data_IF_359807290541
#
_entry.id   IF_359807290541
#
_cell.length_a   1.000
_cell.length_b   1.000
_cell.length_c   1.000
_cell.angle_alpha   90.00
_cell.angle_beta   90.00
_cell.angle_gamma   90.00
#
_symmetry.space_group_name_H-M   'P 1'
#
loop_
_entity.id
_entity.type
_entity.pdbx_description
1 polymer ?
#
# COMPACT_ATOMS: atom_id res chain seq x y z
N UNK A 1 2.58 20.64 -0.90
CA UNK A 1 0.98 20.05 -1.28
C UNK A 1 1.38 19.28 -2.33
N UNK A 2 1.51 17.50 -2.35
CA UNK A 2 1.77 17.05 -3.48
C UNK A 2 1.07 16.84 -4.47
N UNK A 3 1.24 17.07 -5.66
CA UNK A 3 0.52 17.38 -6.67
C UNK A 3 0.39 15.80 -7.06
N UNK A 4 -1.08 15.37 -7.12
CA UNK A 4 -1.38 14.30 -7.80
C UNK A 4 -2.25 14.37 -9.36
N UNK A 5 -1.88 13.28 -9.97
CA UNK A 5 -2.03 13.74 -11.44
C UNK A 5 -2.85 11.79 -11.73
N UNK A 6 -4.26 12.01 -11.80
CA UNK A 6 -4.89 10.63 -12.90
C UNK A 6 -4.44 10.88 -14.23
N UNK A 7 -4.05 9.95 -15.43
CA UNK A 7 -4.05 9.65 -16.55
C UNK A 7 -3.13 8.65 -17.28
N UNK A 8 -3.46 8.00 -18.46
CA UNK A 8 -3.21 7.38 -18.77
C UNK A 8 -2.12 7.50 -20.03
N UNK A 9 -1.77 8.71 -20.34
CA UNK A 9 -0.73 9.61 -21.06
C UNK A 9 0.56 10.13 -19.99
N UNK A 10 1.09 9.10 -19.37
CA UNK A 10 2.03 9.36 -18.24
C UNK A 10 3.14 10.12 -19.28
N UNK A 11 3.75 9.85 -20.46
CA UNK A 11 4.68 10.80 -21.03
C UNK A 11 4.47 11.60 -21.29
N UNK A 12 2.91 12.50 -21.57
CA UNK A 12 2.59 13.79 -21.72
C UNK A 12 2.43 14.09 -20.05
N UNK A 13 2.21 13.95 -19.76
CA UNK A 13 2.20 14.49 -18.14
C UNK A 13 3.49 14.56 -17.34
N UNK A 14 4.34 13.54 -17.89
CA UNK A 14 5.53 13.86 -17.23
C UNK A 14 6.64 15.20 -18.13
N UNK A 15 6.03 15.11 -19.50
CA UNK A 15 6.72 16.61 -20.46
C UNK A 15 6.38 17.54 -20.10
N UNK A 16 5.20 17.67 -19.54
CA UNK A 16 4.41 18.96 -18.57
C UNK A 16 5.15 19.32 -17.52
N UNK A 17 5.41 18.30 -16.29
CA UNK A 17 5.61 18.61 -15.46
C UNK A 17 7.14 19.12 -15.42
N UNK A 18 7.71 18.25 -16.18
CA UNK A 18 9.06 18.95 -16.34
C UNK A 18 9.71 20.19 -17.17
N UNK A 19 8.71 20.00 -18.06
CA UNK A 19 8.96 21.29 -18.98
C UNK A 19 8.41 22.87 -17.73
N UNK A 20 7.54 22.48 -16.87
CA UNK A 20 6.79 23.73 -15.68
C UNK A 20 8.10 23.85 -14.57
N UNK A 21 9.18 22.67 -14.35
CA UNK A 21 9.65 22.54 -13.07
C UNK A 21 11.11 23.17 -13.75
N UNK A 22 11.26 23.07 -15.08
CA UNK A 22 13.04 23.38 -15.79
C UNK A 22 13.96 23.16 -14.77
N UNK A 23 14.36 21.65 -14.75
CA UNK A 23 15.40 21.30 -14.07
C UNK A 23 16.48 20.90 -15.17
N UNK A 24 17.86 21.20 -14.57
CA UNK A 24 18.84 21.43 -14.97
C UNK A 24 19.60 19.36 -15.54
N UNK A 25 18.60 18.77 -14.76
CA UNK A 25 18.78 17.42 -15.70
C UNK A 25 17.83 16.32 -15.08
N UNK A 26 17.72 15.45 -15.73
CA UNK A 26 16.33 14.46 -15.27
C UNK A 26 16.99 13.42 -15.07
N UNK A 27 17.27 12.33 -14.15
CA UNK A 27 16.97 10.70 -13.92
C UNK A 27 16.03 10.52 -13.63
N UNK A 28 16.56 8.91 -14.27
CA UNK A 28 14.63 8.37 -13.83
C UNK A 28 15.53 6.85 -13.09
N UNK A 29 15.10 6.58 -11.90
CA UNK A 29 15.38 5.46 -10.88
C UNK A 29 13.98 4.18 -11.66
N UNK A 30 14.47 3.10 -11.40
CA UNK A 30 13.67 1.97 -11.55
C UNK A 30 14.51 0.77 -11.60
N UNK A 31 13.45 -0.49 -10.86
CA UNK A 31 13.99 -1.87 -11.14
C UNK A 31 13.86 -2.09 -12.86
N UNK A 32 14.56 -3.69 -12.41
CA UNK A 32 15.01 -4.06 -13.62
C UNK A 32 13.41 -4.86 -14.63
N UNK A 33 12.57 -5.37 -13.42
CA UNK A 33 11.55 -5.44 -14.79
C UNK A 33 10.88 -3.98 -15.24
N UNK A 34 10.57 -3.29 -14.55
CA UNK A 34 10.18 -2.39 -14.62
C UNK A 34 10.59 -1.49 -15.70
N UNK A 35 11.88 -1.83 -15.96
CA UNK A 35 12.65 -0.76 -16.95
C UNK A 35 12.42 -1.85 -18.39
N UNK A 36 12.31 -2.84 -17.96
CA UNK A 36 11.88 -4.01 -19.76
C UNK A 36 10.31 -4.19 -19.83
N UNK A 37 9.58 -3.88 -18.97
CA UNK A 37 8.07 -3.47 -19.47
C UNK A 37 7.56 -2.88 -19.06
N UNK A 38 7.65 -1.80 -18.90
CA UNK A 38 7.03 -0.47 -18.57
C UNK A 38 8.02 0.90 -19.46
N UNK A 39 9.02 0.98 -19.29
CA UNK A 39 9.62 2.02 -19.72
C UNK A 39 9.57 1.96 -21.55
N UNK A 40 9.68 1.04 -22.13
CA UNK A 40 9.31 1.13 -23.79
C UNK A 40 8.72 1.65 -24.20
N UNK A 41 7.52 1.45 -23.12
CA UNK A 41 6.20 2.10 -23.65
C UNK A 41 6.29 3.71 -23.22
N UNK A 42 6.59 4.28 -22.78
CA UNK A 42 6.77 5.65 -22.00
C UNK A 42 7.91 6.45 -23.01
N UNK A 43 8.26 5.81 -23.73
CA UNK A 43 9.21 6.39 -24.78
C UNK A 43 10.36 7.49 -24.09
N UNK A 44 10.58 7.37 -23.25
CA UNK A 44 11.18 8.91 -22.15
C UNK A 44 13.11 8.55 -22.44
N UNK A 45 13.66 9.88 -23.15
CA UNK A 45 15.00 9.34 -23.48
C UNK A 45 15.56 10.04 -22.13
N UNK A 46 15.52 9.63 -20.74
CA UNK A 46 16.34 10.33 -19.79
C UNK A 46 17.35 8.94 -19.33
N UNK A 47 18.72 9.37 -18.67
CA UNK A 47 19.70 8.47 -17.74
C UNK A 47 18.97 7.22 -17.31
N UNK A 48 19.01 6.41 -17.15
CA UNK A 48 18.13 5.52 -16.11
C UNK A 48 18.83 4.69 -15.27
N UNK A 49 18.49 4.83 -13.74
CA UNK A 49 19.83 4.05 -12.76
C UNK A 49 18.51 2.77 -12.26
N UNK A 50 19.06 1.56 -12.98
CA UNK A 50 18.33 0.53 -12.77
C UNK A 50 18.63 -0.41 -11.34
N UNK A 51 17.95 -0.71 -10.38
CA UNK A 51 18.34 -1.21 -9.42
C UNK A 51 17.32 -3.17 -9.20
N UNK A 52 17.73 -3.59 -8.49
CA UNK A 52 17.41 -5.02 -8.14
C UNK A 52 15.76 -4.78 -7.78
N UNK A 53 14.94 -5.68 -8.60
CA UNK A 53 13.14 -5.58 -8.00
C UNK A 53 13.51 -6.64 -6.54
N UNK A 54 12.25 -6.29 -6.31
CA UNK A 54 11.98 -6.57 -4.72
C UNK A 54 12.64 -6.14 -3.79
N UNK A 55 11.50 -6.56 -2.05
CA UNK A 55 12.32 -5.98 -1.47
C UNK A 55 13.21 -5.79 -0.28
N UNK A 56 14.24 -7.01 -0.70
CA UNK A 56 15.61 -7.33 -0.51
C UNK A 56 16.15 -6.06 -1.85
N UNK A 57 15.71 -5.39 -2.66
CA UNK A 57 16.83 -4.42 -3.27
C UNK A 57 16.54 -2.95 -2.30
N UNK A 58 15.74 -2.91 -1.39
CA UNK A 58 15.36 -2.30 -0.10
C UNK A 58 16.11 -1.81 0.72
N UNK A 59 17.76 -1.75 0.45
CA UNK A 59 18.75 -1.41 1.73
C UNK A 59 19.79 -0.38 1.21
N UNK A 60 20.45 -0.18 2.10
CA UNK A 60 21.47 1.25 2.13
C UNK A 60 22.51 0.98 0.98
N UNK A 61 22.73 -0.30 0.46
CA UNK A 61 24.00 -0.85 -0.54
C UNK A 61 22.96 -0.50 -1.84
N UNK A 62 21.64 -0.75 -2.10
CA UNK A 62 20.95 -0.61 -3.15
C UNK A 62 21.03 1.57 -3.52
N UNK A 63 20.45 1.78 -2.05
CA UNK A 63 20.26 3.19 -2.06
C UNK A 63 21.80 4.04 -2.34
N UNK A 64 22.90 3.57 -1.88
CA UNK A 64 24.06 3.47 -2.37
C UNK A 64 24.59 3.91 -3.82
N UNK A 65 24.28 2.81 -4.60
CA UNK A 65 24.13 2.70 -5.99
C UNK A 65 23.19 4.00 -6.51
N UNK A 66 21.90 4.48 -6.19
CA UNK A 66 21.26 4.93 -6.83
C UNK A 66 21.82 6.30 -6.96
N UNK A 67 22.97 6.88 -5.50
CA UNK A 67 23.02 8.02 -5.56
C UNK A 67 24.28 8.35 -6.17
N UNK A 68 25.26 6.77 -6.66
CA UNK A 68 26.80 7.15 -7.31
C UNK A 68 26.26 6.99 -9.01
N UNK A 69 24.81 6.42 -9.27
CA UNK A 69 24.00 6.53 -10.97
C UNK A 69 24.40 8.22 -10.54
N UNK A 70 23.40 8.97 -9.65
CA UNK A 70 23.00 10.44 -10.22
C UNK A 70 24.47 11.51 -9.83
N UNK A 71 25.28 11.00 -9.23
CA UNK A 71 26.69 11.63 -9.48
C UNK A 71 27.22 11.37 -10.86
N UNK A 72 27.22 10.44 -11.56
CA UNK A 72 27.45 9.78 -12.76
C UNK A 72 27.06 10.77 -13.53
N UNK A 73 25.57 10.42 -13.29
CA UNK A 73 24.77 10.94 -14.51
C UNK A 73 24.93 12.81 -14.53
N UNK A 74 25.94 13.62 -13.66
CA UNK A 74 26.14 14.61 -13.42
C UNK A 74 24.99 15.60 -12.62
N UNK A 75 23.95 15.12 -11.68
CA UNK A 75 22.75 15.64 -11.40
C UNK A 75 23.44 16.58 -10.03
N UNK A 76 22.76 17.42 -10.05
CA UNK A 76 22.82 19.29 -9.71
C UNK A 76 21.26 19.18 -8.18
N UNK A 77 21.49 20.13 -8.05
CA UNK A 77 20.70 20.47 -7.19
C UNK A 77 19.29 20.83 -7.31
N UNK A 78 19.39 21.37 -8.65
CA UNK A 78 18.60 21.90 -9.28
C UNK A 78 17.96 20.66 -10.93
N UNK A 79 18.32 19.37 -10.51
CA UNK A 79 17.88 18.40 -11.17
C UNK A 79 16.47 17.44 -10.39
N UNK A 80 16.19 16.78 -11.57
CA UNK A 80 14.84 16.27 -11.11
C UNK A 80 15.07 14.39 -11.10
N UNK A 81 14.50 13.77 -9.84
CA UNK A 81 14.63 12.48 -9.80
C UNK A 81 13.28 11.66 -10.46
N UNK A 82 13.04 10.73 -11.15
CA UNK A 82 11.73 10.41 -11.56
C UNK A 82 11.79 8.70 -11.32
N UNK A 83 10.87 8.38 -10.00
CA UNK A 83 10.69 7.49 -9.50
C UNK A 83 9.87 6.52 -10.46
N UNK A 84 10.28 5.45 -11.32
CA UNK A 84 8.86 4.58 -12.07
C UNK A 84 9.24 2.95 -11.74
N UNK A 85 8.67 2.73 -10.72
CA UNK A 85 8.38 1.34 -10.09
C UNK A 85 7.28 1.04 -8.87
N UNK A 86 7.15 -0.13 -8.63
CA UNK A 86 6.64 0.15 -7.04
C UNK A 86 6.70 0.63 -6.22
N UNK A 87 6.50 0.19 -4.56
CA UNK A 87 6.69 0.73 -3.73
C UNK A 87 8.21 1.14 -3.09
N UNK A 88 8.79 -0.20 -3.46
CA UNK A 88 10.26 -0.30 -2.87
C UNK A 88 10.92 1.01 -3.80
N UNK A 89 10.81 1.36 -5.35
CA UNK A 89 11.22 1.78 -5.65
C UNK A 89 10.85 3.57 -5.80
N UNK A 90 9.40 3.64 -4.98
CA UNK A 90 9.06 5.29 -4.63
C UNK A 90 9.49 5.38 -3.49
N UNK A 91 9.20 4.18 -2.47
CA UNK A 91 9.97 4.38 -1.26
C UNK A 91 11.87 5.15 -1.03
N UNK A 92 12.40 3.99 -1.96
CA UNK A 92 14.14 4.15 -1.75
C UNK A 92 14.47 5.43 -2.88
N UNK A 93 13.68 5.51 -3.68
CA UNK A 93 13.87 6.69 -4.65
C UNK A 93 13.66 7.63 -4.04
N UNK A 94 12.54 8.06 -3.80
CA UNK A 94 12.15 9.23 -3.24
C UNK A 94 13.29 9.44 -1.70
N UNK A 95 13.45 8.71 -1.00
CA UNK A 95 14.77 8.88 -0.08
C UNK A 95 15.79 9.23 -0.84
N UNK A 96 16.20 8.34 -1.57
CA UNK A 96 17.72 8.80 -2.81
C UNK A 96 17.45 10.79 -2.76
N UNK A 97 16.78 10.73 -3.31
CA UNK A 97 16.34 12.24 -3.62
C UNK A 97 16.43 13.25 -2.58
N UNK A 98 16.01 12.92 -1.25
CA UNK A 98 15.42 13.54 -0.50
C UNK A 98 16.69 14.13 0.46
N UNK A 99 17.26 12.87 0.15
CA UNK A 99 19.08 12.78 0.81
C UNK A 99 19.90 13.41 -0.06
N UNK A 100 19.80 13.47 -1.19
CA UNK A 100 21.08 13.61 -2.30
C UNK A 100 21.33 15.20 -2.52
N UNK A 101 22.20 15.59 -2.10
CA UNK A 101 22.61 17.03 -1.69
C UNK A 101 21.55 17.99 -0.77
N UNK A 102 21.63 17.52 -0.11
CA UNK A 102 20.33 17.88 1.08
C UNK A 102 18.71 17.74 0.69
N UNK A 103 18.49 17.19 -0.37
CA UNK A 103 17.07 17.45 -0.98
C UNK A 103 17.70 17.99 -2.69
N UNK A 104 16.70 16.54 -3.75
CA UNK A 104 16.07 17.13 -5.15
C UNK A 104 14.93 16.77 -5.26
N UNK A 105 14.35 17.69 -5.81
CA UNK A 105 12.60 17.62 -6.61
C UNK A 105 12.60 16.35 -6.72
N UNK A 106 11.63 15.68 -6.72
CA UNK A 106 11.27 14.22 -7.53
C UNK A 106 9.63 14.01 -8.10
N UNK A 107 9.61 13.15 -8.56
CA UNK A 107 8.31 12.78 -9.34
C UNK A 107 8.03 11.08 -8.88
N UNK A 108 7.12 10.76 -8.49
CA UNK A 108 6.76 9.03 -8.63
C UNK A 108 5.58 8.75 -9.52
N UNK A 109 5.84 7.73 -9.99
CA UNK A 109 5.37 7.45 -11.12
C UNK A 109 4.64 5.99 -10.61
N UNK A 110 4.14 5.16 -9.97
CA UNK A 110 3.76 4.07 -9.06
C UNK A 110 3.38 2.82 -10.39
N UNK A 111 4.04 1.86 -10.32
CA UNK A 111 3.59 0.62 -11.36
C UNK A 111 2.94 -0.39 -10.61
N UNK A 112 2.60 -0.31 -9.53
CA UNK A 112 1.83 -1.44 -8.62
C UNK A 112 0.77 -0.56 -8.30
N UNK A 113 -0.39 -1.82 -8.12
CA UNK A 113 -1.64 -1.27 -7.96
C UNK A 113 -1.41 -0.50 -6.25
N UNK A 114 -0.49 -1.30 -5.29
CA UNK A 114 -0.73 -1.12 -4.03
C UNK A 114 0.10 -0.30 -3.93
N UNK A 115 1.29 0.85 -4.48
CA UNK A 115 1.97 1.52 -4.46
C UNK A 115 1.56 3.12 -5.34
N UNK A 116 0.43 2.94 -5.69
CA UNK A 116 -0.35 4.03 -6.39
C UNK A 116 -1.67 4.39 -5.50
N UNK A 117 -2.22 3.03 -4.75
CA UNK A 117 -3.82 3.76 -3.81
C UNK A 117 -2.45 4.10 -2.32
N UNK A 118 -1.60 3.57 -1.88
CA UNK A 118 -0.69 3.63 -0.80
C UNK A 118 0.60 4.35 -0.44
N UNK A 119 1.49 3.11 -1.20
CA UNK A 119 2.75 4.04 -0.55
C UNK A 119 3.34 5.45 -1.48
N UNK A 120 3.10 5.67 -2.90
CA UNK A 120 3.54 6.36 -3.43
C UNK A 120 2.76 8.24 -3.08
N UNK A 121 1.86 7.64 -2.22
CA UNK A 121 1.17 9.27 -1.86
C UNK A 121 1.31 9.22 -0.44
N UNK A 122 1.71 10.35 0.38
CA UNK A 122 2.02 11.07 1.66
C UNK A 122 3.07 10.93 1.98
N UNK A 123 4.18 10.79 1.30
CA UNK A 123 5.76 10.97 1.61
C UNK A 123 6.59 10.97 2.36
N UNK A 124 6.04 9.23 2.81
CA UNK A 124 6.87 8.85 3.56
C UNK A 124 7.83 8.20 2.99
N UNK A 125 9.39 7.95 2.60
CA UNK A 125 10.52 7.82 2.01
C UNK A 125 11.34 6.52 3.03
N UNK A 126 12.01 5.66 2.60
CA UNK A 126 12.98 5.11 3.39
C UNK A 126 13.70 3.47 2.94
N UNK A 127 14.13 2.91 3.45
CA UNK A 127 14.76 1.77 3.35
C UNK A 127 14.60 0.85 4.62
N UNK A 128 14.93 -0.77 4.07
CA UNK A 128 14.94 -1.02 5.31
C UNK A 128 16.43 -1.37 5.95
N UNK A 129 16.83 -1.53 7.03
CA UNK A 129 17.73 -1.71 8.41
C UNK A 129 17.79 -2.55 9.07
N UNK A 130 19.22 -3.50 9.04
CA UNK A 130 19.34 -4.79 10.07
C UNK A 130 17.92 -5.30 10.00
N UNK A 131 17.38 -5.96 9.03
CA UNK A 131 16.75 -6.87 8.86
C UNK A 131 14.67 -6.33 9.48
N UNK A 132 14.62 -4.98 9.42
CA UNK A 132 13.45 -3.97 9.87
C UNK A 132 13.01 -3.53 8.56
N UNK A 133 11.98 -3.83 8.63
CA UNK A 133 11.21 -2.51 7.13
C UNK A 133 11.50 -1.14 7.92
N UNK A 134 11.14 -0.42 6.73
CA UNK A 134 10.82 1.25 6.70
C UNK A 134 11.86 1.25 8.01
N UNK A 135 13.45 1.34 8.46
CA UNK A 135 13.63 1.46 9.78
C UNK A 135 14.35 2.90 9.54
N UNK A 136 14.70 3.34 8.39
CA UNK A 136 15.63 4.59 8.16
C UNK A 136 15.04 5.59 6.96
N UNK A 137 14.37 6.34 7.42
CA UNK A 137 13.46 7.07 6.36
C UNK A 137 13.60 8.40 6.37
N UNK A 138 12.96 9.29 5.51
CA UNK A 138 12.34 10.40 5.68
C UNK A 138 11.09 10.71 5.27
N UNK A 139 10.40 11.95 5.83
CA UNK A 139 8.66 12.68 5.60
C UNK A 139 9.37 13.57 4.24
N UNK A 140 9.18 13.01 2.96
CA UNK A 140 9.57 13.80 1.81
C UNK A 140 8.73 13.61 0.98
N UNK A 141 7.54 14.56 0.73
CA UNK A 141 6.43 14.30 -0.58
C UNK A 141 7.38 14.73 -1.84
N UNK A 142 6.88 14.03 -2.69
CA UNK A 142 7.23 14.49 -4.23
C UNK A 142 6.28 15.17 -4.41
N UNK A 143 7.21 16.01 -5.45
CA UNK A 143 6.57 17.32 -6.30
C UNK A 143 5.58 17.03 -6.65
N UNK A 144 5.41 15.87 -7.42
CA UNK A 144 4.34 15.02 -8.31
C UNK A 144 4.14 13.68 -8.20
N UNK A 145 2.57 13.21 -8.21
CA UNK A 145 2.49 11.77 -8.57
C UNK A 145 1.90 11.25 -9.50
N UNK A 146 2.17 10.67 -10.48
CA UNK A 146 1.70 10.00 -12.07
C UNK A 146 1.32 9.07 -12.05
N UNK A 147 -0.34 8.40 -11.67
CA UNK A 147 -1.49 7.56 -11.37
C UNK A 147 -1.54 7.19 -12.71
N UNK A 148 -1.56 6.16 -13.25
CA UNK A 148 -1.78 5.54 -14.24
C UNK A 148 -1.92 4.14 -14.02
N UNK A 149 -3.27 3.40 -14.63
CA UNK A 149 -3.32 2.40 -15.03
C UNK A 149 -3.17 1.27 -15.83
N UNK A 150 -2.73 2.09 -17.02
CA UNK A 150 -2.00 1.49 -18.20
C UNK A 150 -0.83 0.94 -17.82
N UNK A 151 0.04 1.08 -16.34
CA UNK A 151 1.62 0.27 -16.07
C UNK A 151 0.60 -1.13 -15.51
N UNK A 152 -0.39 -1.59 -15.02
CA UNK A 152 -0.90 -2.50 -14.48
C UNK A 152 -0.79 -3.49 -15.48
N UNK A 153 -1.32 -3.30 -16.86
CA UNK A 153 -1.42 -4.28 -17.68
C UNK A 153 -0.26 -5.57 -17.85
N UNK A 154 1.05 -5.18 -17.38
CA UNK A 154 2.21 -6.25 -17.07
C UNK A 154 2.61 -6.84 -15.63
N UNK A 155 1.15 -6.55 -14.97
CA UNK A 155 1.30 -6.67 -13.27
C UNK A 155 1.19 -8.49 -13.27
N UNK A 156 1.64 -9.46 -12.51
CA UNK A 156 0.85 -10.42 -11.63
C UNK A 156 -0.34 -10.04 -11.27
N UNK A 157 -0.83 -11.10 -11.45
CA UNK A 157 -2.78 -11.05 -10.60
C UNK A 157 -2.42 -11.22 -9.10
N UNK A 158 -1.32 -11.79 -8.70
CA UNK A 158 -0.90 -11.37 -7.25
C UNK A 158 -1.02 -9.96 -6.61
N UNK A 159 0.05 -9.64 -7.30
CA UNK A 159 -0.23 -7.79 -7.38
C UNK A 159 -0.79 -6.90 -6.90
N UNK A 160 -1.67 -7.13 -8.34
CA UNK A 160 -3.23 -6.38 -8.27
C UNK A 160 -3.86 -7.21 -7.41
N UNK A 161 -3.96 -8.14 -6.96
CA UNK A 161 -5.39 -8.42 -5.64
C UNK A 161 -4.60 -8.21 -4.26
N UNK A 162 -3.25 -7.59 -4.12
CA UNK A 162 -2.71 -7.04 -3.44
C UNK A 162 -2.82 -5.54 -3.42
N UNK A 163 -2.95 -4.90 -4.50
CA UNK A 163 -3.04 -3.64 -4.21
C UNK A 163 -4.52 -3.39 -3.84
N UNK A 164 -5.36 -4.35 -4.62
CA UNK A 164 -7.14 -3.89 -4.18
C UNK A 164 -7.43 -4.12 -2.51
N UNK A 165 -6.91 -5.42 -2.31
CA UNK A 165 -7.39 -5.13 -0.89
C UNK A 165 -7.25 -3.71 0.15
N UNK A 166 -6.30 -2.95 -0.29
CA UNK A 166 -6.20 -1.49 0.10
C UNK A 166 -7.20 -0.69 -0.34
N UNK A 167 -8.05 -0.96 -1.91
CA UNK A 167 -8.85 -0.22 -2.24
C UNK A 167 -9.93 -0.71 -1.30
N UNK A 168 -10.59 -2.31 -1.53
CA UNK A 168 -11.70 -2.36 -0.62
C UNK A 168 -11.46 -2.16 1.19
N UNK A 169 -10.29 -1.86 1.26
CA UNK A 169 -10.03 -1.20 2.79
C UNK A 169 -10.63 0.33 2.56
N UNK A 170 -10.08 1.50 1.19
CA UNK A 170 -10.87 2.35 1.45
C UNK A 170 -12.00 2.22 1.31
N UNK A 171 -13.18 1.64 0.60
CA UNK A 171 -14.14 1.89 0.15
C UNK A 171 -15.05 1.24 1.60
N UNK A 172 -14.22 0.75 2.36
CA UNK A 172 -15.03 0.06 3.70
C UNK A 172 -15.39 1.59 4.68
N UNK A 173 -14.09 2.82 4.44
CA UNK A 173 -13.45 3.40 5.33
C UNK A 173 -15.01 4.54 4.73
N UNK A 174 -15.35 4.53 3.44
CA UNK A 174 -15.91 5.35 2.85
C UNK A 174 -17.52 5.47 2.86
N UNK A 175 -17.88 4.53 2.32
CA UNK A 175 -19.38 4.51 1.89
C UNK A 175 -19.89 3.51 1.34
N UNK A 176 -20.80 2.68 1.75
CA UNK A 176 -21.64 1.67 1.29
C UNK A 176 -21.68 1.72 -0.16
N UNK A 177 -21.65 2.62 -1.10
CA UNK A 177 -21.53 2.54 -2.34
C UNK A 177 -20.49 2.39 -2.99
N UNK A 178 -19.68 2.86 -2.26
CA UNK A 178 -18.31 2.57 -3.04
C UNK A 178 -17.42 1.31 -2.37
N UNK A 179 -17.81 0.93 -1.36
CA UNK A 179 -17.45 -0.57 -1.36
C UNK A 179 -18.26 -1.22 -1.83
N UNK A 180 -19.41 -1.07 -2.23
CA UNK A 180 -20.51 -2.29 -3.14
C UNK A 180 -19.66 -1.95 -4.58
N UNK A 181 -19.55 -0.89 -5.18
CA UNK A 181 -18.96 -0.62 -6.29
C UNK A 181 -17.45 -1.04 -6.97
N UNK A 182 -16.54 -1.66 -5.38
CA UNK A 182 -15.38 -1.85 -5.79
C UNK A 182 -15.63 -4.06 -5.55
N UNK A 183 -16.36 -3.95 -4.53
CA UNK A 183 -17.41 -5.29 -4.80
C UNK A 183 -17.66 -6.34 -6.11
N UNK A 184 -18.41 -5.06 -6.85
CA UNK A 184 -18.83 -5.82 -8.03
C UNK A 184 -18.13 -5.39 -9.45
N UNK A 185 -16.52 -4.88 -9.31
CA UNK A 185 -15.87 -4.68 -10.23
C UNK A 185 -14.98 -6.10 -10.31
N UNK A 186 -14.74 -7.02 -10.97
CA UNK A 186 -13.87 -7.86 -11.71
C UNK A 186 -12.39 -7.62 -11.51
N UNK A 187 -11.62 -7.61 -11.01
CA UNK A 187 -10.25 -6.75 -10.79
C UNK A 187 -9.20 -8.26 -11.21
N UNK A 188 -9.60 -9.26 -11.32
CA UNK A 188 -9.13 -9.98 -12.00
C UNK A 188 -9.11 -10.17 -13.78
N UNK A 189 -10.34 -9.57 -14.50
CA UNK A 189 -10.30 -9.43 -15.29
C UNK A 189 -10.34 -7.67 -15.91
N UNK A 190 -9.80 -6.84 -14.97
CA UNK A 190 -9.90 -5.71 -15.18
C UNK A 190 -9.79 -4.22 -16.21
N UNK A 191 -10.48 -3.73 -16.49
CA UNK A 191 -10.39 -2.53 -17.58
C UNK A 191 -9.82 -1.85 -16.85
N UNK A 192 -8.51 -1.01 -17.64
CA UNK A 192 -7.79 -0.09 -17.01
C UNK A 192 -8.38 0.96 -16.94
N UNK A 193 -8.93 1.65 -18.12
CA UNK A 193 -9.76 2.33 -18.29
C UNK A 193 -10.61 2.91 -17.01
N UNK A 194 -11.56 1.78 -16.74
CA UNK A 194 -12.43 1.59 -15.75
C UNK A 194 -12.12 1.56 -14.42
N UNK A 195 -10.85 1.05 -14.29
CA UNK A 195 -10.13 1.09 -12.56
C UNK A 195 -9.40 2.39 -12.48
N UNK A 196 -9.10 3.22 -13.46
CA UNK A 196 -8.69 4.42 -13.11
C UNK A 196 -9.45 5.25 -12.19
N UNK A 197 -10.65 5.41 -12.14
CA UNK A 197 -11.41 6.10 -11.66
C UNK A 197 -12.06 5.92 -9.92
N UNK A 198 -11.99 4.72 -9.76
CA UNK A 198 -11.75 3.88 -8.69
C UNK A 198 -10.83 4.36 -7.90
N UNK A 199 -9.82 4.06 -8.73
CA UNK A 199 -8.07 4.45 -7.80
C UNK A 199 -8.30 5.63 -7.70
N UNK A 200 -8.73 6.83 -8.13
CA UNK A 200 -8.71 8.02 -7.78
C UNK A 200 -9.82 8.25 -6.88
N UNK A 201 -11.38 7.37 -6.46
CA UNK A 201 -12.03 7.65 -5.10
C UNK A 201 -11.03 6.81 -4.06
N UNK A 202 -10.71 5.30 -4.30
CA UNK A 202 -9.55 5.13 -3.19
C UNK A 202 -9.21 5.99 -2.65
N UNK A 203 -7.84 6.53 -3.50
CA UNK A 203 -6.51 7.76 -3.26
C UNK A 203 -7.26 8.92 -2.58
N UNK A 204 -8.53 9.13 -2.55
CA UNK A 204 -8.95 10.59 -1.88
C UNK A 204 -9.66 10.11 -0.72
N UNK A 205 -10.00 8.59 -0.70
CA UNK A 205 -10.54 8.81 0.92
C UNK A 205 -9.15 8.66 1.55
N UNK A 206 -8.28 8.62 1.42
CA UNK A 206 -6.53 8.28 2.02
C UNK A 206 -5.95 9.55 2.13
N UNK A 207 -6.72 10.61 1.55
CA UNK A 207 -6.23 12.13 0.82
C UNK A 207 -6.96 12.80 2.10
N UNK A 208 -8.14 12.30 2.45
CA UNK A 208 -9.10 12.76 3.30
C UNK A 208 -9.06 12.98 4.55
N UNK A 209 -8.84 11.39 4.83
CA UNK A 209 -8.55 11.09 5.97
C UNK A 209 -6.99 11.72 7.27
N UNK A 210 -5.73 11.80 5.78
CA UNK A 210 -4.83 12.11 6.22
C UNK A 210 -4.67 13.20 6.55
N UNK A 211 -5.79 14.29 5.60
CA UNK A 211 -5.73 15.98 5.59
C UNK A 211 -7.05 16.38 7.11
N UNK A 212 -7.72 14.94 7.24
CA UNK A 212 -8.29 16.03 8.82
C UNK A 212 -7.36 15.15 10.05
N UNK A 213 -6.27 14.42 10.09
CA UNK A 213 -5.39 13.93 10.49
C UNK A 213 -4.01 13.86 10.38
N UNK A 214 -3.15 15.20 10.07
CA UNK A 214 -1.78 14.46 9.55
C UNK A 214 -0.76 13.70 10.58
N UNK A 215 -1.16 14.21 11.99
CA UNK A 215 -0.19 13.10 13.05
C UNK A 215 -1.32 12.14 14.00
N UNK A 216 -1.98 11.77 13.26
CA UNK A 216 -2.27 10.55 13.85
C UNK A 216 -3.19 9.73 14.87
N UNK A 217 -3.74 11.37 14.96
CA UNK A 217 -3.88 11.20 17.03
C UNK A 217 -5.60 10.77 16.70
N UNK A 218 -6.49 10.71 15.91
CA UNK A 218 -8.03 10.45 15.51
C UNK A 218 -7.96 9.65 14.67
N UNK A 219 -8.92 10.16 13.59
CA UNK A 219 -9.63 9.23 12.45
C UNK A 219 -8.17 8.76 11.34
N UNK A 220 -7.39 8.89 11.30
CA UNK A 220 -5.79 8.46 10.32
C UNK A 220 -6.12 6.91 10.91
N UNK A 221 -6.39 6.73 12.41
CA UNK A 221 -6.06 5.52 12.84
C UNK A 221 -7.25 4.49 11.82
N UNK A 222 -8.20 4.46 10.92
CA UNK A 222 -8.90 4.56 10.52
C UNK A 222 -8.22 3.81 8.97
N UNK A 223 -7.02 4.41 8.77
CA UNK A 223 -6.84 3.40 7.71
C UNK A 223 -5.64 2.33 8.23
N UNK A 224 -6.04 1.90 9.52
CA UNK A 224 -5.11 1.01 9.79
C UNK A 224 -6.27 -0.46 10.40
N UNK A 225 -7.65 -0.35 9.73
CA UNK A 225 -8.78 -1.25 9.29
C UNK A 225 -8.17 -2.53 8.46
N UNK A 226 -8.06 -3.90 9.11
CA UNK A 226 -7.46 -5.00 8.67
C UNK A 226 -6.02 -5.19 9.45
N UNK A 227 -5.21 -4.30 9.49
CA UNK A 227 -3.82 -4.21 9.77
C UNK A 227 -3.47 -4.61 10.92
N UNK A 228 -4.64 -5.00 12.27
CA UNK A 228 -4.34 -5.82 13.21
C UNK A 228 -3.66 -6.85 13.09
N UNK A 229 -4.57 -7.93 12.53
CA UNK A 229 -4.82 -8.79 12.19
C UNK A 229 -3.47 -9.69 11.17
N UNK A 230 -4.07 -8.82 9.64
CA UNK A 230 -3.40 -8.61 8.85
C UNK A 230 -1.41 -8.92 9.09
N UNK A 231 -0.95 -8.02 10.12
CA UNK A 231 0.08 -8.44 10.70
C UNK A 231 0.57 -9.32 11.42
N UNK A 232 -0.28 -9.87 12.10
CA UNK A 232 -0.17 -10.83 12.59
C UNK A 232 0.19 -11.99 11.84
N UNK A 233 -0.90 -12.43 10.31
CA UNK A 233 -0.99 -12.94 9.84
C UNK A 233 0.29 -13.47 8.67
N UNK A 234 0.75 -12.00 8.21
CA UNK A 234 2.10 -11.50 7.50
C UNK A 234 3.13 -12.26 8.34
N UNK A 235 2.97 -11.76 10.31
CA UNK A 235 4.20 -11.92 11.15
C UNK A 235 4.41 -13.34 10.75
N UNK A 236 3.60 -14.33 11.53
CA UNK A 236 3.28 -16.22 11.32
C UNK A 236 3.77 -16.42 9.97
N UNK A 237 3.48 -16.12 9.16
CA UNK A 237 3.65 -16.49 7.53
C UNK A 237 4.95 -16.30 7.42
N UNK A 238 5.98 -15.61 7.62
CA UNK A 238 7.23 -14.76 7.65
C UNK A 238 8.05 -16.17 8.94
N UNK A 239 7.58 -16.04 9.36
CA UNK A 239 8.28 -16.93 11.05
C UNK A 239 8.38 -18.66 10.18
N UNK A 240 7.45 -18.70 9.39
CA UNK A 240 7.57 -20.19 9.02
C UNK A 240 8.26 -20.52 7.51
N UNK A 241 8.42 -19.56 7.38
CA UNK A 241 9.38 -19.10 6.19
C UNK A 241 7.97 -19.67 4.67
N UNK A 242 6.98 -19.36 4.93
CA UNK A 242 6.28 -19.04 3.55
C UNK A 242 5.58 -17.71 3.69
N UNK A 243 6.03 -16.49 2.98
CA UNK A 243 5.69 -15.26 3.07
C UNK A 243 4.97 -15.02 2.09
N UNK A 244 3.65 -13.92 2.72
CA UNK A 244 1.96 -14.02 2.13
C UNK A 244 1.93 -12.03 1.51
N UNK A 245 1.53 -11.70 0.60
CA UNK A 245 1.79 -10.60 0.11
C UNK A 245 1.26 -9.75 0.75
N UNK A 246 1.69 -8.84 0.99
CA UNK A 246 0.88 -7.26 2.31
C UNK A 246 -0.62 -7.64 1.92
N UNK A 247 -1.35 -7.23 1.12
CA UNK A 247 -2.40 -7.45 0.91
C UNK A 247 -3.43 -8.38 1.30
N UNK A 248 -2.91 -9.29 0.95
CA UNK A 248 -3.49 -10.61 1.36
C UNK A 248 -3.95 -11.38 2.34
N UNK A 249 -3.17 -10.22 3.69
CA UNK A 249 -2.97 -10.63 4.55
C UNK A 249 -3.86 -9.39 5.70
N UNK A 250 -3.97 -8.34 4.75
CA UNK A 250 -4.67 -6.80 5.11
C UNK A 250 -6.30 -7.76 4.66
N UNK A 251 -6.14 -8.23 3.49
CA UNK A 251 -7.48 -8.89 3.21
C UNK A 251 -8.15 -10.08 4.53
N UNK A 252 -7.57 -10.67 4.61
CA UNK A 252 -7.84 -11.74 5.56
C UNK A 252 -8.05 -11.18 7.05
N UNK A 253 -7.08 -10.21 7.32
CA UNK A 253 -7.25 -9.18 9.00
C UNK A 253 -8.49 -8.56 8.79
N UNK A 254 -8.91 -7.91 7.34
CA UNK A 254 -10.53 -7.10 7.38
C UNK A 254 -11.69 -8.19 7.39
N UNK A 255 -11.44 -9.08 7.38
CA UNK A 255 -12.62 -10.05 7.12
C UNK A 255 -12.73 -10.63 8.43
N UNK A 256 -11.69 -10.77 9.22
CA UNK A 256 -11.56 -10.91 10.52
C UNK A 256 -11.86 -9.98 11.79
N UNK A 257 -11.55 -8.47 11.21
CA UNK A 257 -12.37 -7.62 12.29
C UNK A 257 -13.20 -7.25 11.63
N UNK A 258 -14.00 -7.19 10.33
CA UNK A 258 -15.21 -7.18 10.26
C UNK A 258 -16.47 -8.30 11.38
N UNK A 259 -15.71 -9.32 11.52
CA UNK A 259 -16.39 -10.30 12.18
C UNK A 259 -16.68 -10.57 13.62
N UNK A 260 -14.99 -8.92 13.96
CA UNK A 260 -15.25 -8.52 15.29
C UNK A 260 -16.11 -7.88 15.50
N UNK A 261 -16.05 -6.92 14.53
CA UNK A 261 -17.23 -5.68 14.06
C UNK A 261 -18.52 -6.18 14.75
N UNK A 262 -19.03 -7.37 14.15
CA UNK A 262 -20.29 -7.82 13.94
C UNK A 262 -20.68 -8.56 15.55
N UNK A 263 -19.15 -9.11 15.97
CA UNK A 263 -20.00 -9.56 17.62
C UNK A 263 -20.20 -8.29 18.34
N UNK A 264 -19.58 -7.21 18.64
CA UNK A 264 -19.11 -6.56 19.09
C UNK A 264 -19.95 -4.89 18.88
N UNK A 265 -19.96 -4.84 17.66
CA UNK A 265 -20.72 -3.64 16.87
C UNK A 265 -21.87 -3.45 16.55
N UNK A 266 -22.60 -4.99 15.78
CA UNK A 266 -23.53 -4.95 15.23
C UNK A 266 -23.65 -4.90 13.77
N UNK A 267 -22.29 -5.04 12.90
CA UNK A 267 -22.15 -4.65 11.92
C UNK A 267 -22.75 -6.09 10.74
N UNK A 268 -23.69 -5.80 9.86
CA UNK A 268 -24.24 -6.12 9.10
C UNK A 268 -24.02 -7.42 8.46
N UNK A 269 -24.11 -8.54 9.09
CA UNK A 269 -23.82 -10.24 8.67
C UNK A 269 -23.70 -9.92 7.11
N UNK A 270 -24.98 -9.71 6.49
CA UNK A 270 -24.94 -9.63 5.00
C UNK A 270 -23.28 -9.27 4.48
N UNK A 271 -23.05 -8.16 4.57
CA UNK A 271 -21.57 -7.45 4.62
C UNK A 271 -20.39 -8.56 4.46
N UNK A 272 -20.55 -9.04 5.68
CA UNK A 272 -19.52 -10.91 5.90
C UNK A 272 -19.62 -11.63 4.99
N UNK A 273 -20.65 -11.76 4.47
CA UNK A 273 -21.09 -13.05 3.18
C UNK A 273 -20.67 -12.79 2.30
N UNK A 274 -21.00 -10.93 1.77
CA UNK A 274 -20.56 -10.71 0.68
C UNK A 274 -19.07 -10.42 0.41
N UNK A 275 -18.12 -10.26 1.45
CA UNK A 275 -17.03 -9.83 1.62
C UNK A 275 -16.18 -11.01 1.28
N UNK A 276 -16.84 -12.10 1.85
CA UNK A 276 -16.43 -13.47 2.49
C UNK A 276 -16.23 -13.97 0.35
N UNK A 277 -17.45 -14.20 -0.21
CA UNK A 277 -17.71 -14.54 -1.65
C UNK A 277 -16.60 -13.86 -2.38
N UNK A 278 -16.55 -12.70 -2.52
CA UNK A 278 -15.37 -11.78 -2.87
C UNK A 278 -14.11 -12.41 -2.83
N UNK A 279 -13.53 -13.03 -1.79
CA UNK A 279 -12.02 -13.42 -1.18
C UNK A 279 -12.03 -14.89 -1.82
N UNK A 280 -13.26 -15.28 -1.93
CA UNK A 280 -12.86 -16.64 -2.58
C UNK A 280 -13.05 -16.70 -4.02
N UNK A 281 -14.27 -16.13 -4.56
CA UNK A 281 -14.09 -15.88 -6.03
C UNK A 281 -12.74 -15.22 -6.81
N UNK A 282 -11.98 -14.01 -6.24
CA UNK A 282 -11.12 -13.49 -6.78
C UNK A 282 -9.75 -14.31 -6.60
N UNK A 283 -9.45 -15.23 -5.62
CA UNK A 283 -8.46 -16.30 -5.12
C UNK A 283 -7.52 -15.65 -4.33
N UNK A 284 -8.10 -15.09 -3.00
CA UNK A 284 -7.52 -14.31 -2.49
C UNK A 284 -6.66 -15.53 -1.23
N UNK A 285 -7.40 -16.84 -1.43
CA UNK A 285 -7.32 -18.14 -0.59
C UNK A 285 -7.62 -17.79 0.51
N UNK A 286 -6.86 -18.95 1.70
CA UNK A 286 -6.60 -18.35 3.24
C UNK A 286 -5.60 -18.62 3.71
N UNK A 287 -5.28 -17.60 5.09
CA UNK A 287 -3.85 -18.41 5.59
C UNK A 287 -3.52 -19.94 6.35
N UNK A 288 -2.81 -20.33 5.90
CA UNK A 288 -2.23 -21.28 6.48
C UNK A 288 -2.46 -21.22 8.12
N UNK A 289 -3.55 -21.53 9.05
CA UNK A 289 -3.56 -21.15 10.34
C UNK A 289 -4.43 -22.41 11.28
N UNK A 290 -4.26 -22.11 12.03
CA UNK A 290 -5.02 -23.43 13.18
C UNK A 290 -5.62 -23.09 14.68
N UNK A 291 -6.33 -23.29 15.12
CA UNK A 291 -6.76 -23.02 16.98
C UNK A 291 -5.14 -23.37 17.81
N UNK A 292 -4.32 -24.04 17.16
CA UNK A 292 -2.98 -23.69 17.72
C UNK A 292 -1.75 -22.56 17.77
N UNK A 293 -2.45 -21.82 16.67
CA UNK A 293 -1.34 -20.69 16.70
C UNK A 293 -2.08 -19.46 17.39
N UNK A 294 -3.71 -19.17 17.50
CA UNK A 294 -4.10 -18.50 18.35
C UNK A 294 -3.35 -17.70 19.33
N UNK A 295 -2.74 -18.47 20.23
CA UNK A 295 -1.76 -18.01 21.25
C UNK A 295 -0.62 -16.85 20.26
N UNK A 296 -0.02 -18.02 19.56
CA UNK A 296 1.50 -16.71 18.38
C UNK A 296 0.58 -15.46 17.70
N UNK A 297 -0.55 -15.99 17.05
CA UNK A 297 -1.21 -14.72 17.18
C UNK A 297 -1.92 -13.71 17.82
N UNK A 298 -2.08 -13.57 18.95
CA UNK A 298 -2.57 -12.62 20.42
C UNK A 298 -1.02 -12.21 20.23
N UNK A 299 -0.25 -13.13 20.69
CA UNK A 299 1.21 -12.33 21.10
C UNK A 299 1.81 -11.20 20.07
N UNK A 300 1.47 -11.96 19.08
CA UNK A 300 2.25 -11.03 17.70
C UNK A 300 1.21 -9.66 17.40
N UNK A 301 -0.37 -9.58 17.87
CA UNK A 301 -1.04 -8.19 17.68
C UNK A 301 -0.69 -7.91 18.85
N UNK A 302 -0.46 -7.82 20.17
CA UNK A 302 -0.03 -7.15 21.60
C UNK A 302 0.70 -6.39 21.33
N UNK A 303 2.01 -6.48 20.15
CA UNK A 303 3.08 -5.81 19.78
C UNK A 303 2.76 -4.98 18.46
N UNK A 304 1.55 -4.44 17.93
CA UNK A 304 1.02 -3.65 16.97
C UNK A 304 1.31 -2.37 17.70
N UNK A 305 2.05 -1.27 17.52
CA UNK A 305 2.09 -0.10 18.12
C UNK A 305 0.85 0.76 18.57
N UNK A 306 -0.29 0.33 17.99
CA UNK A 306 -1.35 1.03 18.67
C UNK A 306 -2.09 0.56 19.78
N UNK A 307 -1.38 -0.78 20.56
CA UNK A 307 -1.76 -0.85 21.70
C UNK A 307 -1.38 0.27 22.65
N UNK A 308 -2.26 0.32 23.91
CA UNK A 308 -1.72 1.24 25.02
C UNK A 308 -0.75 0.06 25.62
N UNK A 309 -1.28 -0.62 25.79
CA UNK A 309 -1.03 -2.19 26.83
C UNK A 309 -1.19 -3.31 25.99
N UNK A 310 0.27 -4.32 26.51
CA UNK A 310 -0.02 -5.34 26.00
C UNK A 310 -1.41 -6.55 26.25
N UNK A 311 -1.69 -5.89 27.38
CA UNK A 311 -2.95 -6.62 27.60
C UNK A 311 -4.91 -6.22 26.61
N UNK A 312 -4.73 -4.71 26.01
CA UNK A 312 -5.27 -4.44 24.98
C UNK A 312 -4.95 -3.94 23.62
N UNK A 313 -5.51 -5.41 22.83
CA UNK A 313 -5.32 -4.68 21.67
C UNK A 313 -6.14 -4.16 20.77
N UNK A 314 -5.55 -3.00 20.50
CA UNK A 314 -6.47 -1.87 19.77
C UNK A 314 -7.07 -1.62 18.18
N UNK A 315 -8.33 -2.42 17.61
CA UNK A 315 -8.73 -2.40 16.39
C UNK A 315 -9.62 -1.14 15.86
N UNK A 316 -9.40 -0.99 14.56
CA UNK A 316 -10.22 -0.33 13.80
C UNK A 316 -11.52 -1.26 13.32
N UNK A 317 -12.66 -0.97 13.80
CA UNK A 317 -14.04 -1.75 14.02
C UNK A 317 -14.63 -0.82 13.09
N UNK A 318 -16.11 -1.58 12.42
CA UNK A 318 -17.01 -0.87 11.45
C UNK A 318 -18.26 -0.74 12.64
N UNK A 319 -19.51 -0.29 12.48
CA UNK A 319 -20.83 -0.22 13.14
C UNK A 319 -21.51 -0.73 11.20
N UNK A 320 -20.92 0.24 9.99
CA UNK A 320 -21.48 -0.04 8.65
C UNK A 320 -20.10 0.50 7.80
N UNK A 321 -20.23 -0.62 6.58
CA UNK A 321 -19.67 0.28 5.52
C UNK A 321 -19.86 2.10 5.70
N UNK A 322 -18.59 3.12 5.86
CA UNK A 322 -18.20 4.18 5.47
C UNK A 322 -18.22 4.38 7.31
N UNK A 323 -18.72 3.75 8.56
CA UNK A 323 -18.91 4.48 9.83
C UNK A 323 -17.87 3.89 10.86
N UNK A 324 -16.55 3.66 10.36
CA UNK A 324 -15.48 3.52 10.78
C UNK A 324 -15.92 3.48 12.64
N UNK A 325 -15.03 2.51 13.32
CA UNK A 325 -14.64 2.98 14.99
C UNK A 325 -13.53 2.68 15.86
N UNK A 326 -12.89 3.88 15.71
CA UNK A 326 -11.65 3.56 16.21
C UNK A 326 -11.17 3.28 17.47
N UNK A 327 -9.97 2.90 18.15
CA UNK A 327 -9.70 2.86 19.76
C UNK A 327 -10.58 1.94 20.45
N UNK A 328 -11.36 1.13 19.14
CA UNK A 328 -11.92 -1.17 19.98
C UNK A 328 -11.24 -1.55 20.26
N UNK A 329 -11.60 -2.08 21.02
CA UNK A 329 -10.68 -3.02 21.71
C UNK A 329 -11.53 -4.63 22.16
N UNK A 330 -11.03 -5.66 21.63
CA UNK A 330 -11.48 -6.96 21.83
C UNK A 330 -10.84 -8.00 22.74
N UNK A 331 -11.56 -8.79 23.43
CA UNK A 331 -11.15 -9.57 24.72
C UNK A 331 -10.91 -10.65 24.05
N UNK A 332 -9.80 -11.66 24.48
CA UNK A 332 -8.86 -12.89 23.77
C UNK A 332 -10.12 -13.89 23.14
N UNK A 333 -11.25 -13.73 24.17
CA UNK A 333 -12.53 -14.86 23.93
C UNK A 333 -12.93 -14.10 22.22
N UNK A 334 -13.24 -13.09 22.19
CA UNK A 334 -13.72 -12.41 20.90
C UNK A 334 -12.85 -12.36 20.01
N UNK A 335 -11.69 -12.49 20.10
CA UNK A 335 -10.61 -12.80 18.63
C UNK A 335 -10.65 -14.25 18.71
N UNK A 336 -10.68 -14.91 19.26
CA UNK A 336 -10.44 -16.52 19.18
C UNK A 336 -12.13 -16.74 18.29
N UNK A 337 -13.03 -16.33 19.17
CA UNK A 337 -14.20 -16.75 17.87
C UNK A 337 -14.47 -16.01 16.70
N UNK A 338 -13.49 -15.15 16.80
CA UNK A 338 -13.73 -14.41 14.79
C UNK A 338 -12.57 -14.48 14.49
N UNK A 339 -11.66 -15.51 15.01
CA UNK A 339 -10.70 -16.47 14.25
C UNK A 339 -11.14 -17.77 13.78
N UNK A 340 -12.06 -18.69 14.26
CA UNK A 340 -12.87 -19.27 14.38
C UNK A 340 -13.60 -19.04 13.17
N UNK A 341 -14.82 -18.28 12.63
CA UNK A 341 -15.74 -17.78 12.13
C UNK A 341 -14.78 -17.27 10.61
N UNK A 342 -13.73 -16.89 10.67
CA UNK A 342 -13.16 -16.52 9.82
C UNK A 342 -12.73 -17.57 9.14
N UNK A 343 -12.33 -18.72 9.19
CA UNK A 343 -11.68 -20.18 9.19
C UNK A 343 -13.35 -20.69 8.66
N UNK A 344 -13.89 -20.61 9.01
CA UNK A 344 -15.73 -21.02 8.59
C UNK A 344 -16.12 -20.76 7.11
N UNK A 345 -15.87 -19.14 7.18
CA UNK A 345 -15.94 -18.52 6.26
C UNK A 345 -15.33 -18.72 4.77
N UNK A 346 -13.97 -18.58 5.47
CA UNK A 346 -12.94 -18.56 4.04
C UNK A 346 -12.03 -20.08 3.70
N UNK A 347 -12.19 -21.01 5.15
CA UNK A 347 -10.78 -22.09 4.67
C UNK A 347 -11.42 -23.01 3.80
#
# INVERSE_FOLDING_TARGET
MQTILYTNDISSALRSLIGEMAPSSVHIVTDANVRDKVLPALSLSYPVIVTEPGDVAKNLSTLSRIWSGLIAGGATRKSVVINIGGGVVTDMGGFAAATFKRGVRFINVPTTLLSAVDAAVGGKTGINFEGLKNEIGAFAPADAVVISTSTFSSLPKEEMLSGYAEMLKHGLLSSEEDYHELLDFDIADADMDRLLPLLEKSVRVKERIVNEDPREKGIRRALNLGHTIGHAFESLAMERGCPVPHGYAVAWGMMTEMVISHISEQFPSAELYRYASYLKEHGYGSPDISCEDYPRLLELMSHDKKNETAEHINFTLLSSPGEPLIDRCATESQIKEALDIFRDLIC
#
